data_IF_163192097189
#
_entry.id   IF_163192097189
#
_cell.length_a   1.000
_cell.length_b   1.000
_cell.length_c   1.000
_cell.angle_alpha   90.00
_cell.angle_beta   90.00
_cell.angle_gamma   90.00
#
_symmetry.space_group_name_H-M   'P 1'
#
loop_
_entity.id
_entity.type
_entity.pdbx_description
1 polymer ?
#
# COMPACT_ATOMS: atom_id res chain seq x y z
N UNK A 1 4.80 -3.22 16.79
CA UNK A 1 5.72 -2.44 16.62
C UNK A 1 6.62 -2.28 17.87
N UNK A 2 8.36 -2.55 17.53
CA UNK A 2 9.27 -2.61 18.53
C UNK A 2 9.99 -0.82 17.99
N UNK A 3 10.13 -0.61 19.70
CA UNK A 3 10.54 0.76 19.69
C UNK A 3 12.02 0.56 19.34
N UNK A 4 12.24 1.37 18.13
CA UNK A 4 13.55 1.48 17.30
C UNK A 4 14.78 1.57 18.66
N UNK A 5 15.96 1.16 18.40
CA UNK A 5 17.08 2.03 18.92
C UNK A 5 17.68 2.53 18.46
N UNK A 6 17.60 4.16 19.71
CA UNK A 6 18.47 5.54 19.45
C UNK A 6 19.48 5.13 19.99
N UNK A 7 20.42 4.61 19.34
CA UNK A 7 22.03 4.72 20.13
C UNK A 7 23.02 4.38 19.38
N UNK A 8 23.61 5.43 18.33
CA UNK A 8 24.73 5.76 18.21
C UNK A 8 25.05 6.89 18.78
N UNK A 9 27.00 6.71 19.07
CA UNK A 9 27.40 7.65 19.92
C UNK A 9 27.20 8.98 19.17
N UNK A 10 26.30 9.99 19.88
CA UNK A 10 25.98 11.54 19.66
C UNK A 10 27.18 12.30 20.02
N UNK A 11 26.98 13.09 19.22
CA UNK A 11 27.96 14.50 19.52
C UNK A 11 28.38 14.80 20.87
N UNK A 12 29.36 15.30 21.30
CA UNK A 12 29.43 15.71 22.34
C UNK A 12 28.70 16.95 22.97
N UNK A 13 28.29 16.89 24.37
CA UNK A 13 26.53 17.58 24.67
C UNK A 13 27.26 19.07 24.69
N UNK A 14 26.93 20.22 24.20
CA UNK A 14 27.29 21.30 23.78
C UNK A 14 26.82 21.97 25.16
N UNK A 15 27.58 22.55 25.94
CA UNK A 15 27.21 23.38 27.37
C UNK A 15 25.90 24.38 27.51
N UNK A 16 24.80 23.21 28.47
CA UNK A 16 23.20 23.60 28.03
C UNK A 16 23.08 25.29 28.80
N UNK A 17 22.38 26.19 27.88
CA UNK A 17 21.89 27.18 27.54
C UNK A 17 20.90 27.02 29.66
N UNK A 18 21.09 27.66 29.90
CA UNK A 18 20.31 28.10 31.04
C UNK A 18 19.03 27.93 31.53
N UNK A 19 18.58 28.18 30.62
CA UNK A 19 17.15 28.28 30.58
C UNK A 19 16.15 27.78 29.78
N UNK A 20 16.72 27.20 28.64
CA UNK A 20 16.04 26.23 27.62
C UNK A 20 14.74 24.97 28.00
N UNK A 21 14.25 24.98 26.92
CA UNK A 21 13.31 23.72 27.21
C UNK A 21 14.63 21.93 27.20
N UNK A 22 14.30 21.29 28.09
CA UNK A 22 15.53 20.10 28.71
C UNK A 22 15.46 19.18 27.11
N UNK A 23 16.57 18.81 26.86
CA UNK A 23 17.42 18.39 25.58
C UNK A 23 15.88 16.71 25.44
N UNK A 24 15.99 16.37 26.73
CA UNK A 24 15.68 15.12 26.54
C UNK A 24 13.50 15.52 26.69
N UNK A 25 12.98 16.30 27.08
CA UNK A 25 11.55 16.94 27.03
C UNK A 25 11.25 17.23 25.50
N UNK A 26 12.62 17.69 24.73
CA UNK A 26 12.10 17.59 23.02
C UNK A 26 12.20 16.79 22.63
N UNK A 27 12.78 15.69 22.57
CA UNK A 27 12.66 14.01 22.45
C UNK A 27 11.54 13.50 22.19
N UNK A 28 11.10 14.18 23.50
CA UNK A 28 9.64 12.91 23.99
C UNK A 28 8.14 14.17 23.19
N UNK A 29 8.66 15.49 22.77
CA UNK A 29 7.49 15.63 22.29
C UNK A 29 7.53 15.65 20.46
N UNK A 30 8.69 15.49 20.02
CA UNK A 30 9.06 14.79 18.33
C UNK A 30 8.15 13.60 18.56
N UNK A 31 9.00 12.45 19.52
CA UNK A 31 8.33 11.46 19.19
C UNK A 31 6.56 11.42 19.92
N UNK A 32 5.63 12.42 20.21
CA UNK A 32 4.88 12.23 20.37
C UNK A 32 3.87 11.73 18.94
N UNK A 33 2.41 10.91 19.30
CA UNK A 33 2.33 10.53 17.72
C UNK A 33 1.36 11.79 17.13
N UNK A 34 0.50 12.72 18.41
CA UNK A 34 -0.36 13.94 17.42
C UNK A 34 0.75 14.82 17.11
N UNK A 35 1.68 15.23 17.62
CA UNK A 35 2.97 16.15 17.18
C UNK A 35 3.38 15.36 15.43
N UNK A 36 4.06 14.35 15.39
CA UNK A 36 4.09 13.45 14.27
C UNK A 36 3.33 13.55 12.98
N UNK A 37 1.78 12.90 13.71
CA UNK A 37 0.92 13.34 12.17
C UNK A 37 0.55 14.73 12.13
N UNK A 38 0.69 16.01 12.86
CA UNK A 38 0.70 17.20 12.71
C UNK A 38 1.61 17.46 11.57
N UNK A 39 2.86 17.15 11.88
CA UNK A 39 3.93 17.36 10.79
C UNK A 39 3.86 16.88 9.81
N UNK A 40 3.51 15.45 9.30
CA UNK A 40 3.24 14.78 8.30
C UNK A 40 2.05 15.06 7.49
N UNK A 41 0.84 15.96 7.96
CA UNK A 41 -0.51 16.50 7.71
C UNK A 41 0.44 18.16 6.96
N UNK A 42 1.17 18.27 7.53
CA UNK A 42 1.57 19.58 6.66
C UNK A 42 2.62 19.53 5.59
N UNK A 43 3.56 18.37 6.01
CA UNK A 43 4.30 18.13 5.06
C UNK A 43 3.91 17.64 3.84
N UNK A 44 2.72 16.71 3.75
CA UNK A 44 2.08 16.52 2.33
C UNK A 44 1.13 17.54 2.16
N UNK A 45 0.99 18.65 2.74
CA UNK A 45 0.24 20.02 2.58
C UNK A 45 1.18 21.33 1.55
N UNK A 46 2.28 20.66 2.22
CA UNK A 46 2.90 22.75 2.03
C UNK A 46 3.92 21.72 0.43
N UNK A 47 4.76 20.58 1.21
CA UNK A 47 5.73 19.92 0.00
C UNK A 47 6.92 20.13 0.72
N UNK A 48 6.45 20.60 2.04
CA UNK A 48 8.07 21.27 2.61
C UNK A 48 8.63 20.17 3.42
N UNK A 49 9.98 20.48 3.72
CA UNK A 49 10.59 19.46 4.95
C UNK A 49 10.02 19.51 6.25
N UNK A 50 10.31 18.40 7.09
CA UNK A 50 9.27 18.25 8.21
C UNK A 50 10.18 19.69 9.50
N UNK A 51 11.47 20.11 9.11
CA UNK A 51 12.32 21.41 10.33
C UNK A 51 11.31 22.42 10.03
N UNK A 52 11.00 22.78 8.14
CA UNK A 52 10.03 24.04 7.98
C UNK A 52 8.82 23.63 8.45
N UNK A 53 7.94 22.42 8.32
CA UNK A 53 6.66 22.11 9.23
C UNK A 53 6.66 22.69 10.63
N UNK A 54 7.85 22.64 11.30
CA UNK A 54 7.47 23.02 12.88
C UNK A 54 7.48 24.41 13.49
N UNK A 55 7.48 25.09 11.87
CA UNK A 55 7.35 26.74 12.05
C UNK A 55 5.76 26.87 11.48
N UNK A 56 4.99 25.75 11.36
CA UNK A 56 3.37 25.84 11.42
C UNK A 56 3.03 26.09 12.50
N UNK A 57 1.84 27.33 12.30
CA UNK A 57 1.20 27.50 13.79
C UNK A 57 0.51 26.42 14.26
N UNK A 58 -0.12 25.20 13.70
CA UNK A 58 -0.78 24.10 13.52
C UNK A 58 -0.07 23.35 14.70
N UNK A 59 1.34 23.11 13.79
CA UNK A 59 2.45 22.08 14.52
C UNK A 59 2.55 22.27 15.94
N UNK A 60 2.76 23.68 15.59
CA UNK A 60 2.90 24.64 16.93
C UNK A 60 1.93 23.92 18.35
N UNK A 61 0.34 24.64 17.65
CA UNK A 61 -0.35 24.38 18.55
C UNK A 61 -0.70 22.68 19.19
N UNK A 62 -0.17 21.37 18.53
CA UNK A 62 -0.06 20.48 18.93
C UNK A 62 1.48 19.99 19.90
N UNK A 63 2.23 20.72 19.69
CA UNK A 63 3.49 20.44 20.37
C UNK A 63 2.95 20.77 21.46
N UNK A 64 2.07 22.29 21.69
CA UNK A 64 2.14 23.31 23.03
C UNK A 64 0.77 21.94 23.92
N UNK A 65 0.26 21.43 23.00
CA UNK A 65 -0.77 20.84 23.64
C UNK A 65 -0.28 19.28 23.99
N UNK A 66 0.41 18.58 23.45
CA UNK A 66 1.32 17.67 24.06
C UNK A 66 2.17 17.82 25.21
N UNK A 67 2.96 18.96 25.28
CA UNK A 67 3.23 19.32 26.19
C UNK A 67 2.49 19.81 27.69
N UNK A 68 1.21 20.38 27.46
CA UNK A 68 0.66 20.71 28.50
C UNK A 68 -0.25 19.31 28.38
N UNK A 69 -0.31 18.25 27.84
CA UNK A 69 -1.27 16.95 28.76
C UNK A 69 -0.01 16.20 29.51
N UNK A 70 1.04 15.79 28.56
CA UNK A 70 2.15 15.29 29.07
C UNK A 70 3.06 15.46 30.63
N UNK A 71 3.36 16.62 30.02
CA UNK A 71 4.40 17.16 31.05
C UNK A 71 4.15 18.79 30.98
N UNK A 72 3.16 18.66 32.68
CA UNK A 72 1.86 20.04 32.90
C UNK A 72 3.04 20.82 33.29
N UNK A 73 4.35 20.49 34.25
CA UNK A 73 5.25 21.19 35.02
C UNK A 73 6.00 22.13 34.31
N UNK A 74 5.57 21.78 32.82
CA UNK A 74 6.44 22.61 31.77
C UNK A 74 5.63 23.57 31.06
N UNK A 75 4.36 23.42 31.21
CA UNK A 75 3.20 23.93 30.36
C UNK A 75 3.38 25.49 30.53
N UNK A 76 3.68 25.76 31.44
CA UNK A 76 3.98 27.62 31.89
C UNK A 76 5.14 28.33 31.36
N UNK A 77 6.28 27.24 30.65
CA UNK A 77 7.27 27.70 29.91
C UNK A 77 7.29 27.05 28.87
N UNK A 78 6.42 26.44 28.23
CA UNK A 78 6.35 26.06 26.74
C UNK A 78 5.84 27.05 26.38
N UNK A 79 4.55 27.62 26.03
CA UNK A 79 4.41 28.84 25.48
C UNK A 79 5.16 29.70 24.60
N UNK A 80 5.91 29.99 25.58
CA UNK A 80 7.14 31.10 25.43
C UNK A 80 8.12 30.42 24.93
N UNK A 81 8.44 29.37 24.88
CA UNK A 81 10.00 28.82 24.48
C UNK A 81 9.53 28.12 23.15
N UNK A 82 8.41 27.76 22.81
CA UNK A 82 7.80 26.56 21.55
C UNK A 82 8.75 27.65 20.31
N UNK A 83 8.39 28.92 20.10
CA UNK A 83 8.77 29.20 18.98
C UNK A 83 11.11 29.35 18.98
N UNK A 84 10.81 29.49 20.42
CA UNK A 84 12.72 29.30 20.68
C UNK A 84 13.31 27.82 19.94
N UNK A 85 12.37 26.76 20.75
CA UNK A 85 12.39 24.86 19.93
C UNK A 85 12.17 25.40 18.74
N UNK A 86 10.95 25.50 18.24
CA UNK A 86 11.05 24.96 16.51
C UNK A 86 12.01 25.69 15.57
N UNK A 87 12.83 26.95 16.76
CA UNK A 87 13.26 27.25 15.72
C UNK A 87 15.25 26.90 16.17
N UNK A 88 15.48 25.97 17.14
CA UNK A 88 16.64 25.37 17.14
C UNK A 88 16.98 24.51 16.43
N UNK A 89 18.68 25.15 15.84
CA UNK A 89 18.99 23.98 14.96
C UNK A 89 18.99 22.31 15.41
N UNK A 90 19.28 22.52 16.45
CA UNK A 90 19.39 20.80 16.85
C UNK A 90 18.14 19.67 16.54
N UNK A 91 16.93 20.84 16.73
CA UNK A 91 15.69 20.29 16.90
C UNK A 91 14.95 20.15 15.45
N UNK A 92 15.76 21.19 14.66
CA UNK A 92 15.65 21.16 13.42
C UNK A 92 16.14 19.68 12.54
N UNK A 93 17.56 19.56 13.03
CA UNK A 93 17.92 18.14 12.67
C UNK A 93 17.17 17.03 13.47
N UNK A 94 16.94 16.83 14.36
CA UNK A 94 16.28 15.74 14.78
C UNK A 94 14.82 15.55 14.08
N UNK A 95 14.01 16.62 13.93
CA UNK A 95 12.50 17.05 13.20
C UNK A 95 12.77 16.22 11.72
N UNK A 96 14.05 16.27 11.31
CA UNK A 96 14.46 15.96 9.59
C UNK A 96 14.91 14.13 9.62
N UNK A 97 15.39 13.89 10.71
CA UNK A 97 15.64 12.44 10.75
C UNK A 97 14.47 12.06 10.90
N UNK A 98 14.10 12.39 11.56
CA UNK A 98 12.38 11.96 12.07
C UNK A 98 10.86 11.85 10.69
N UNK A 99 11.56 12.77 10.26
CA UNK A 99 10.58 13.31 8.95
C UNK A 99 11.32 12.59 7.76
N UNK A 100 12.39 12.03 7.78
CA UNK A 100 13.28 11.26 7.05
C UNK A 100 12.71 9.93 7.17
N UNK A 101 12.68 9.11 8.14
CA UNK A 101 11.88 7.66 8.62
C UNK A 101 10.68 8.36 8.25
N UNK A 102 9.62 8.52 8.73
CA UNK A 102 8.61 8.93 8.26
C UNK A 102 8.20 9.05 7.04
N UNK A 103 9.02 9.54 6.03
CA UNK A 103 9.02 9.88 4.58
C UNK A 103 9.21 9.02 3.82
N UNK A 104 9.87 8.24 4.32
CA UNK A 104 10.36 6.94 3.89
C UNK A 104 9.58 5.59 4.57
N UNK A 105 8.95 5.54 5.24
CA UNK A 105 7.52 4.68 5.82
C UNK A 105 6.52 4.91 5.35
N UNK A 106 6.44 6.67 4.66
CA UNK A 106 4.84 7.09 4.24
C UNK A 106 5.32 7.18 2.94
N UNK A 107 6.50 7.14 2.30
CA UNK A 107 6.94 6.59 1.18
C UNK A 107 6.83 4.94 0.38
N UNK A 108 6.76 4.38 1.31
CA UNK A 108 6.34 3.34 1.09
C UNK A 108 5.16 3.01 1.37
N UNK A 109 4.67 3.25 1.76
CA UNK A 109 2.75 3.36 2.05
C UNK A 109 2.38 4.26 1.21
N UNK A 110 3.16 5.51 0.41
CA UNK A 110 2.95 6.15 -0.32
C UNK A 110 3.07 5.70 -2.20
N UNK A 111 3.74 4.56 -1.96
CA UNK A 111 3.81 3.90 -3.21
C UNK A 111 2.96 3.09 -3.38
N UNK A 112 2.58 2.26 -2.04
CA UNK A 112 1.24 1.45 -2.20
C UNK A 112 0.11 2.53 -2.78
N UNK A 113 -0.19 3.95 -2.08
CA UNK A 113 -1.32 4.56 -2.65
C UNK A 113 -1.21 4.78 -4.24
N UNK A 114 -0.01 5.44 -4.72
CA UNK A 114 0.32 6.20 -6.32
C UNK A 114 0.22 4.54 -7.02
N UNK A 115 0.55 3.44 -6.56
CA UNK A 115 0.13 1.80 -7.42
C UNK A 115 -1.05 1.77 -6.90
N UNK A 116 -2.10 2.10 -5.79
CA UNK A 116 -3.34 2.14 -5.63
C UNK A 116 -4.03 3.41 -7.21
N UNK A 117 -3.47 4.27 -7.38
CA UNK A 117 -3.52 5.05 -8.71
C UNK A 117 -3.74 4.52 -9.71
N UNK A 118 -2.79 3.11 -10.27
CA UNK A 118 -2.49 2.84 -11.45
C UNK A 118 -3.78 1.38 -11.30
N UNK A 119 -4.38 1.30 -10.08
CA UNK A 119 -5.47 0.37 -9.81
C UNK A 119 -6.59 0.26 -11.11
N UNK A 120 -6.71 -0.69 -11.97
CA UNK A 120 -7.68 -0.27 -13.00
C UNK A 120 -9.12 -0.26 -12.21
N UNK A 121 -10.20 0.12 -13.20
CA UNK A 121 -11.44 0.08 -12.47
C UNK A 121 -11.69 -1.19 -11.80
N UNK A 122 -12.53 -0.91 -10.40
CA UNK A 122 -12.89 -1.81 -9.34
C UNK A 122 -13.88 -2.95 -9.94
N UNK A 123 -14.27 -2.95 -10.94
CA UNK A 123 -14.87 -4.18 -11.88
C UNK A 123 -14.44 -4.92 -12.39
N UNK A 124 -13.05 -4.12 -13.39
CA UNK A 124 -12.13 -5.38 -13.44
C UNK A 124 -11.57 -6.41 -12.81
N UNK A 125 -11.25 -5.45 -11.95
CA UNK A 125 -10.12 -6.28 -10.66
C UNK A 125 -11.72 -7.36 -10.06
N UNK A 126 -12.17 -6.96 -9.59
CA UNK A 126 -13.28 -8.21 -9.11
C UNK A 126 -13.56 -8.92 -9.90
N UNK A 127 -13.60 -9.22 -11.01
CA UNK A 127 -13.77 -9.78 -11.86
C UNK A 127 -12.34 -10.47 -12.39
N UNK A 128 -11.08 -10.42 -12.09
CA UNK A 128 -9.96 -10.60 -12.16
C UNK A 128 -9.90 -11.96 -10.69
N UNK A 129 -10.11 -10.69 -9.79
CA UNK A 129 -9.98 -11.89 -8.22
C UNK A 129 -11.08 -13.24 -8.13
N UNK A 130 -12.25 -13.04 -9.22
CA UNK A 130 -12.98 -14.37 -9.37
C UNK A 130 -12.44 -15.08 -10.11
N UNK A 131 -11.94 -14.60 -11.31
CA UNK A 131 -11.41 -15.52 -12.06
C UNK A 131 -9.73 -16.30 -11.38
N UNK A 132 -9.12 -15.66 -10.29
CA UNK A 132 -8.21 -16.07 -10.23
C UNK A 132 -8.80 -17.55 -8.96
N UNK A 133 -9.72 -16.94 -8.21
CA UNK A 133 -10.64 -17.81 -7.65
C UNK A 133 -10.85 -19.48 -8.13
N UNK A 134 -12.01 -18.87 -9.41
CA UNK A 134 -11.72 -20.21 -9.96
C UNK A 134 -10.86 -20.99 -10.42
N UNK A 135 -9.94 -20.27 -11.01
CA UNK A 135 -8.46 -20.78 -10.98
C UNK A 135 -7.70 -21.58 -10.26
N UNK A 136 -8.17 -21.13 -9.23
CA UNK A 136 -7.17 -22.16 -8.09
C UNK A 136 -8.05 -22.99 -7.63
N UNK A 137 -9.62 -22.98 -7.40
CA UNK A 137 -10.08 -24.38 -7.16
C UNK A 137 -9.97 -25.29 -8.11
N UNK A 138 -9.55 -25.02 -9.49
CA UNK A 138 -9.96 -26.17 -10.34
C UNK A 138 -8.26 -26.86 -10.53
N UNK A 139 -7.43 -26.03 -10.19
CA UNK A 139 -6.10 -26.06 -9.82
C UNK A 139 -6.17 -27.03 -8.54
N UNK A 140 -6.68 -26.61 -7.45
CA UNK A 140 -6.82 -27.85 -6.34
C UNK A 140 -7.26 -29.08 -6.66
N UNK A 141 -8.57 -29.15 -7.12
CA UNK A 141 -9.42 -30.13 -7.65
C UNK A 141 -8.29 -31.06 -8.47
N UNK A 142 -7.34 -30.57 -9.27
CA UNK A 142 -6.94 -31.22 -10.36
C UNK A 142 -5.70 -31.86 -9.41
N UNK A 143 -5.00 -31.69 -8.29
CA UNK A 143 -4.01 -32.28 -7.33
C UNK A 143 -4.33 -33.44 -6.21
N UNK A 144 -5.70 -33.23 -6.36
CA UNK A 144 -6.35 -33.99 -5.52
C UNK A 144 -6.28 -35.41 -5.52
N UNK A 145 -6.36 -35.76 -6.72
CA UNK A 145 -6.38 -37.15 -7.56
C UNK A 145 -4.69 -38.01 -7.66
N UNK A 146 -3.95 -37.99 -6.83
CA UNK A 146 -2.51 -38.35 -6.90
C UNK A 146 -2.31 -39.71 -7.80
N UNK A 147 -3.11 -40.40 -8.08
CA UNK A 147 -3.38 -41.66 -8.76
C UNK A 147 -3.16 -41.15 -10.14
N UNK A 148 -3.70 -40.15 -10.59
CA UNK A 148 -3.09 -39.48 -11.88
C UNK A 148 -1.59 -38.62 -11.81
N UNK A 149 -0.87 -38.94 -11.26
CA UNK A 149 0.42 -38.37 -11.32
C UNK A 149 0.89 -38.88 -11.86
N UNK A 150 1.22 -40.32 -12.10
CA UNK A 150 1.87 -41.45 -12.90
C UNK A 150 1.44 -41.40 -14.55
N UNK A 151 0.24 -41.17 -14.64
CA UNK A 151 0.44 -40.74 -16.38
C UNK A 151 0.07 -39.34 -16.74
N UNK A 152 0.11 -38.57 -16.11
CA UNK A 152 0.16 -36.96 -16.60
C UNK A 152 0.74 -36.25 -15.59
N UNK A 153 1.99 -36.58 -15.12
CA UNK A 153 3.24 -35.82 -14.62
C UNK A 153 3.25 -34.32 -14.82
N UNK A 154 3.60 -34.03 -16.68
CA UNK A 154 3.29 -32.72 -17.07
C UNK A 154 2.05 -31.87 -16.74
N UNK A 155 1.02 -32.30 -16.63
CA UNK A 155 -0.55 -31.75 -15.72
C UNK A 155 -0.60 -31.52 -14.25
N UNK A 156 -0.03 -32.63 -13.82
CA UNK A 156 0.33 -31.81 -12.14
C UNK A 156 1.49 -30.54 -11.86
N UNK A 157 2.66 -31.20 -12.83
CA UNK A 157 3.55 -29.63 -12.48
C UNK A 157 3.35 -28.53 -12.95
N UNK A 158 2.28 -28.85 -14.19
CA UNK A 158 1.23 -27.15 -14.62
C UNK A 158 0.35 -26.61 -13.70
N UNK A 159 -0.57 -27.67 -12.87
CA UNK A 159 -1.47 -27.44 -12.07
C UNK A 159 -1.18 -26.79 -10.61
N UNK A 160 0.33 -27.25 -10.55
CA UNK A 160 1.12 -26.52 -9.19
C UNK A 160 1.29 -25.46 -9.47
N UNK A 161 2.04 -24.84 -10.61
CA UNK A 161 2.17 -23.64 -11.42
C UNK A 161 0.71 -22.63 -11.83
N UNK A 162 -0.14 -23.13 -11.64
CA UNK A 162 -1.27 -22.27 -11.99
C UNK A 162 -2.01 -22.01 -10.50
N UNK A 163 -2.02 -22.66 -9.57
CA UNK A 163 -2.14 -22.98 -8.32
C UNK A 163 -1.78 -21.73 -7.67
N UNK A 164 -0.55 -21.63 -7.91
CA UNK A 164 1.29 -20.69 -7.50
C UNK A 164 -0.13 -18.88 -7.83
N UNK A 165 -0.09 -19.50 -8.98
CA UNK A 165 -0.47 -17.91 -10.17
C UNK A 165 -1.66 -17.55 -9.98
N UNK A 166 -2.37 -18.68 -9.60
CA UNK A 166 -3.97 -18.12 -9.29
C UNK A 166 -3.90 -17.46 -8.04
N UNK A 167 -3.24 -18.23 -6.92
CA UNK A 167 -3.12 -17.15 -5.83
C UNK A 167 -2.64 -15.75 -5.58
N UNK A 168 -1.43 -15.64 -6.30
CA UNK A 168 -0.60 -14.32 -7.03
C UNK A 168 -1.70 -13.12 -7.57
N UNK A 169 -2.53 -14.16 -8.83
CA UNK A 169 -3.91 -13.29 -9.15
C UNK A 169 -4.68 -12.80 -7.98
N UNK A 170 -5.32 -13.76 -6.86
CA UNK A 170 -5.91 -13.07 -6.09
C UNK A 170 -5.42 -12.32 -4.99
N UNK A 171 -4.09 -12.37 -4.83
CA UNK A 171 -2.60 -11.39 -3.83
C UNK A 171 -3.20 -10.19 -4.62
N UNK A 172 -2.97 -10.15 -6.08
CA UNK A 172 -2.54 -8.81 -6.54
C UNK A 172 -3.88 -7.78 -6.58
N UNK A 173 -5.35 -8.75 -6.98
CA UNK A 173 -6.86 -8.21 -6.89
C UNK A 173 -7.45 -7.81 -5.59
N UNK A 174 -7.44 -8.43 -4.58
CA UNK A 174 -7.54 -8.31 -3.62
C UNK A 174 -7.44 -7.24 -2.85
N UNK A 175 -8.58 -6.35 -2.28
CA UNK A 175 -8.88 -5.36 -1.67
C UNK A 175 -7.83 -5.38 -0.72
N UNK A 176 -7.13 -3.94 -0.42
CA UNK A 176 -6.06 -4.09 0.62
C UNK A 176 -6.72 -4.49 1.91
N UNK A 177 -7.97 -3.51 2.39
CA UNK A 177 -8.88 -4.30 3.50
C UNK A 177 -8.84 -5.73 3.91
N UNK A 178 -9.30 -6.20 2.77
CA UNK A 178 -8.86 -7.77 3.28
C UNK A 178 -7.78 -8.62 3.74
N UNK A 179 -6.86 -7.97 2.90
CA UNK A 179 -5.11 -8.62 3.22
C UNK A 179 -5.49 -7.85 4.88
N UNK A 180 -5.19 -6.36 5.46
CA UNK A 180 -5.13 -6.13 6.47
C UNK A 180 -6.24 -7.12 7.62
N UNK A 181 -6.85 -7.66 7.18
CA UNK A 181 -8.09 -8.05 7.90
C UNK A 181 -7.30 -9.23 8.47
N UNK A 182 -6.60 -9.98 7.56
CA UNK A 182 -6.35 -11.82 7.66
C UNK A 182 -5.21 -11.71 8.57
N UNK A 183 -4.19 -10.12 8.24
CA UNK A 183 -3.11 -10.63 9.15
C UNK A 183 -2.11 -11.82 9.05
N UNK A 184 -1.18 -11.72 9.90
CA UNK A 184 -0.26 -13.45 9.84
C UNK A 184 0.43 -12.78 8.88
N UNK A 185 1.31 -11.88 8.55
CA UNK A 185 2.81 -11.73 7.33
C UNK A 185 1.91 -10.95 6.41
N UNK A 186 1.14 -11.74 5.90
CA UNK A 186 0.41 -11.56 4.42
C UNK A 186 0.88 -10.24 3.81
N UNK A 187 1.10 -9.17 4.33
CA UNK A 187 1.64 -8.02 4.14
C UNK A 187 3.05 -8.24 3.89
N UNK A 188 3.52 -8.62 4.54
CA UNK A 188 5.13 -8.74 4.32
C UNK A 188 6.01 -9.48 2.72
N UNK A 189 4.90 -10.57 2.88
CA UNK A 189 4.81 -11.16 1.36
C UNK A 189 4.42 -10.82 -0.02
N UNK A 190 3.36 -9.90 0.24
CA UNK A 190 2.41 -8.98 -0.62
C UNK A 190 3.93 -8.02 -1.42
N UNK A 191 4.17 -6.86 -0.28
CA UNK A 191 5.12 -6.19 -0.42
C UNK A 191 6.57 -6.51 -0.95
N UNK A 192 7.17 -8.29 -0.70
CA UNK A 192 8.16 -8.63 -1.39
C UNK A 192 7.56 -8.44 -2.74
N UNK A 193 6.44 -9.35 -3.55
CA UNK A 193 6.21 -9.41 -4.47
C UNK A 193 5.90 -8.20 -5.64
N UNK A 194 5.40 -7.08 -4.39
CA UNK A 194 5.42 -5.77 -5.44
C UNK A 194 6.90 -5.01 -5.40
N UNK A 195 7.90 -5.74 -4.85
CA UNK A 195 9.15 -5.36 -5.41
C UNK A 195 9.72 -6.21 -6.50
N UNK A 196 9.88 -7.65 -5.96
CA UNK A 196 10.55 -8.11 -7.03
C UNK A 196 9.75 -8.70 -8.54
N UNK A 197 8.12 -8.24 -8.22
CA UNK A 197 7.72 -8.34 -9.61
C UNK A 197 7.36 -6.88 -10.09
N UNK A 198 8.14 -6.37 -10.11
CA UNK A 198 7.14 -4.53 -10.56
C UNK A 198 6.39 -4.67 -11.53
N UNK A 199 6.70 -5.95 -12.13
CA UNK A 199 5.92 -5.47 -13.69
C UNK A 199 4.05 -5.50 -13.71
N UNK A 200 3.94 -6.97 -12.27
CA UNK A 200 2.76 -6.78 -11.98
C UNK A 200 2.12 -6.09 -10.69
N UNK A 201 2.78 -5.26 -10.70
CA UNK A 201 2.14 -3.70 -10.02
C UNK A 201 1.88 -2.58 -11.17
N UNK A 202 1.82 -3.23 -12.16
CA UNK A 202 1.03 -2.57 -13.83
C UNK A 202 0.13 -3.17 -14.03
N UNK A 203 -1.01 -1.87 -14.83
CA UNK A 203 -2.12 -2.62 -15.36
C UNK A 203 -1.52 -3.74 -16.62
N UNK A 204 -0.61 -3.03 -17.14
CA UNK A 204 -0.22 -4.06 -18.73
C UNK A 204 0.48 -5.13 -18.06
N UNK A 205 1.11 -5.22 -16.88
CA UNK A 205 1.71 -6.25 -16.74
C UNK A 205 1.09 -7.51 -16.26
N UNK A 206 -0.11 -7.13 -15.65
CA UNK A 206 -0.90 -7.87 -14.96
C UNK A 206 -2.10 -8.48 -16.14
N UNK A 207 -2.14 -7.75 -17.23
CA UNK A 207 -3.07 -7.95 -18.11
C UNK A 207 -2.28 -9.35 -18.99
N UNK A 208 -1.01 -9.21 -19.25
CA UNK A 208 0.03 -10.23 -19.59
C UNK A 208 -0.31 -11.33 -18.94
N UNK A 209 0.18 -11.39 -17.48
CA UNK A 209 -0.02 -12.26 -16.99
C UNK A 209 -1.20 -12.77 -16.72
N UNK A 210 -2.05 -12.68 -16.72
CA UNK A 210 -4.22 -13.03 -17.08
C UNK A 210 -3.80 -14.08 -18.57
N UNK A 211 -3.67 -13.34 -19.13
CA UNK A 211 -3.34 -13.55 -21.11
C UNK A 211 -2.53 -14.84 -21.04
N UNK A 212 -1.30 -15.04 -19.88
CA UNK A 212 -0.70 -16.06 -20.01
C UNK A 212 -1.02 -17.40 -19.45
N UNK A 213 -1.71 -17.05 -18.23
CA UNK A 213 -2.21 -17.80 -16.97
C UNK A 213 -3.14 -18.56 -18.13
N UNK A 214 -4.54 -17.89 -19.06
CA UNK A 214 -5.65 -18.19 -19.38
C UNK A 214 -4.86 -19.31 -20.67
N UNK A 215 -3.83 -18.79 -21.46
CA UNK A 215 -2.99 -20.05 -22.50
C UNK A 215 -2.62 -21.28 -22.00
N UNK A 216 -2.02 -21.17 -20.99
CA UNK A 216 -1.61 -22.04 -20.10
C UNK A 216 -3.31 -23.14 -19.92
N UNK A 217 -4.39 -22.88 -19.23
CA UNK A 217 -5.07 -23.22 -19.28
C UNK A 217 -5.99 -23.92 -20.98
N UNK A 218 -6.21 -23.41 -21.58
CA UNK A 218 -6.16 -23.09 -22.95
C UNK A 218 -5.50 -24.49 -23.43
N UNK A 219 -4.10 -24.70 -23.16
CA UNK A 219 -3.45 -25.52 -23.47
C UNK A 219 -3.39 -27.14 -22.88
N UNK A 220 -3.98 -27.01 -21.90
CA UNK A 220 -4.78 -28.31 -20.77
C UNK A 220 -5.57 -28.31 -21.17
N UNK A 221 -6.84 -27.55 -21.81
CA UNK A 221 -8.09 -28.14 -21.80
C UNK A 221 -8.35 -28.31 -23.05
N UNK A 222 -8.84 -29.72 -23.24
CA UNK A 222 -9.15 -29.85 -24.47
C UNK A 222 -10.96 -29.76 -24.12
N UNK A 223 -11.48 -30.15 -25.48
CA UNK A 223 -13.26 -30.17 -25.53
C UNK A 223 -13.97 -31.01 -24.49
N UNK A 224 -13.40 -32.19 -23.90
CA UNK A 224 -13.57 -32.77 -22.92
C UNK A 224 -13.11 -32.56 -21.89
N UNK A 225 -12.77 -31.40 -21.40
CA UNK A 225 -12.15 -30.61 -20.27
C UNK A 225 -12.83 -28.59 -20.48
N UNK A 226 -14.25 -28.53 -20.45
CA UNK A 226 -14.95 -27.56 -19.82
C UNK A 226 -15.04 -26.52 -19.84
N UNK A 227 -14.18 -27.05 -18.34
CA UNK A 227 -14.22 -26.13 -17.16
C UNK A 227 -12.58 -25.72 -17.34
N UNK A 228 -11.72 -26.54 -17.85
CA UNK A 228 -10.62 -25.81 -17.85
C UNK A 228 -10.56 -24.68 -19.19
N UNK A 229 -11.11 -25.13 -19.91
CA UNK A 229 -11.50 -24.16 -21.26
C UNK A 229 -11.87 -23.31 -20.80
N UNK A 230 -13.25 -23.47 -20.24
CA UNK A 230 -13.70 -21.98 -20.10
C UNK A 230 -13.01 -20.86 -19.03
N UNK A 231 -12.34 -21.66 -17.90
CA UNK A 231 -11.40 -20.49 -17.12
C UNK A 231 -10.58 -20.30 -18.14
N UNK A 232 -9.87 -21.08 -18.90
CA UNK A 232 -8.73 -20.32 -20.00
C UNK A 232 -9.20 -19.07 -21.03
N UNK A 233 -9.87 -19.29 -21.00
CA UNK A 233 -11.23 -18.12 -22.06
C UNK A 233 -11.39 -16.98 -21.30
N UNK A 234 -12.09 -17.16 -19.93
CA UNK A 234 -12.34 -16.33 -18.58
C UNK A 234 -11.17 -15.36 -18.76
N UNK A 235 -9.94 -16.06 -18.13
CA UNK A 235 -9.11 -15.20 -17.83
C UNK A 235 -7.92 -14.48 -18.97
N UNK A 236 -8.02 -15.47 -20.26
CA UNK A 236 -7.44 -14.61 -21.85
C UNK A 236 -8.39 -13.19 -21.73
N UNK A 237 -9.85 -13.24 -21.64
CA UNK A 237 -10.21 -12.11 -21.53
C UNK A 237 -10.46 -11.22 -20.79
N UNK A 238 -10.19 -11.43 -19.76
CA UNK A 238 -10.05 -10.40 -18.36
C UNK A 238 -8.80 -10.15 -18.56
N UNK A 239 -7.59 -10.62 -18.88
CA UNK A 239 -6.39 -9.80 -19.34
C UNK A 239 -6.35 -9.53 -20.55
N UNK A 240 -7.43 -9.62 -21.58
CA UNK A 240 -7.14 -8.22 -22.39
C UNK A 240 -8.29 -7.29 -22.12
N UNK A 241 -8.66 -7.64 -21.27
CA UNK A 241 -9.46 -6.22 -20.82
C UNK A 241 -8.63 -5.45 -20.32
N UNK A 242 -7.72 -6.10 -19.13
CA UNK A 242 -6.87 -4.82 -18.59
C UNK A 242 -5.69 -4.47 -19.42
N UNK A 243 -4.78 -5.15 -20.37
CA UNK A 243 -4.35 -4.55 -21.20
C UNK A 243 -4.89 -3.29 -22.13
N UNK A 244 -6.31 -3.45 -22.77
CA UNK A 244 -6.96 -2.14 -23.07
C UNK A 244 -7.60 -1.01 -22.00
N UNK A 245 -7.48 -1.75 -20.80
CA UNK A 245 -7.33 -0.10 -19.52
C UNK A 245 -5.86 0.37 -19.82
N UNK A 246 -4.92 -0.43 -19.85
CA UNK A 246 -3.78 -0.04 -19.76
C UNK A 246 -3.20 1.04 -21.36
N UNK A 247 -4.06 0.72 -21.87
CA UNK A 247 -3.54 1.31 -23.73
C UNK A 247 -4.46 2.46 -23.95
N UNK A 248 -5.25 2.92 -22.67
CA UNK A 248 -5.71 4.41 -22.06
C UNK A 248 -7.11 4.55 -23.37
N UNK A 249 -7.37 3.62 -23.77
CA UNK A 249 -8.59 3.16 -24.73
C UNK A 249 -10.16 3.34 -23.92
N UNK A 250 -9.67 3.11 -22.50
CA UNK A 250 -10.68 2.96 -21.07
C UNK A 250 -10.62 3.93 -20.23
N UNK A 251 -9.76 4.95 -20.55
CA UNK A 251 -10.42 5.96 -19.46
C UNK A 251 -11.73 6.97 -20.12
N UNK A 252 -11.42 7.47 -21.40
CA UNK A 252 -12.69 7.64 -22.32
C UNK A 252 -14.10 6.82 -22.05
N UNK A 253 -13.95 5.40 -21.76
CA UNK A 253 -14.99 4.73 -21.70
C UNK A 253 -15.42 4.13 -20.37
N UNK A 254 -14.85 4.48 -19.48
CA UNK A 254 -14.42 4.20 -17.90
C UNK A 254 -15.86 5.79 -17.40
N UNK A 255 -15.14 6.90 -17.81
CA UNK A 255 -15.57 7.88 -17.95
C UNK A 255 -17.26 8.18 -18.42
N UNK A 256 -17.76 7.81 -19.75
CA UNK A 256 -18.77 7.52 -20.14
C UNK A 256 -19.82 6.76 -19.59
N UNK A 257 -18.90 5.33 -18.86
CA UNK A 257 -19.83 4.85 -17.73
C UNK A 257 -19.98 5.62 -16.71
N UNK A 258 -19.06 5.80 -15.91
CA UNK A 258 -19.84 6.74 -14.86
C UNK A 258 -20.83 7.72 -14.49
N UNK A 259 -20.44 8.41 -16.32
CA UNK A 259 -21.38 9.50 -16.24
C UNK A 259 -22.70 8.96 -16.56
N UNK A 260 -23.13 8.04 -17.52
CA UNK A 260 -24.43 6.99 -17.59
C UNK A 260 -24.78 6.48 -16.36
N UNK A 261 -24.21 5.81 -15.36
CA UNK A 261 -24.38 5.37 -14.11
C UNK A 261 -24.78 6.70 -13.32
N UNK A 262 -24.32 7.36 -13.09
CA UNK A 262 -24.84 8.81 -12.08
C UNK A 262 -26.38 9.39 -13.04
N UNK A 263 -26.10 9.45 -14.21
CA UNK A 263 -27.38 9.75 -14.51
C UNK A 263 -28.62 9.32 -14.54
N UNK A 264 -28.10 7.81 -14.00
CA UNK A 264 -29.28 6.61 -14.40
C UNK A 264 -29.79 6.38 -12.52
N UNK A 265 -28.94 7.19 -11.07
CA UNK A 265 -29.31 7.19 -10.62
C UNK A 265 -29.53 8.36 -9.94
N UNK A 266 -29.29 9.79 -10.25
CA UNK A 266 -30.21 11.05 -10.47
C UNK A 266 -31.30 10.78 -11.32
N UNK A 267 -32.00 9.83 -12.46
CA UNK A 267 -33.12 9.81 -12.54
C UNK A 267 -33.69 9.09 -11.64
N UNK A 268 -33.69 8.22 -10.61
CA UNK A 268 -33.81 6.95 -9.75
C UNK A 268 -34.50 7.98 -8.59
N UNK A 269 -33.93 9.16 -8.18
CA UNK A 269 -33.62 9.94 -6.65
C UNK A 269 -35.39 10.71 -6.92
N UNK A 270 -36.15 10.21 -6.01
CA UNK A 270 -37.28 11.19 -5.70
C UNK A 270 -37.72 12.28 -5.28
#
# INVERSE_FOLDING_TARGET
LKPLPLSGPGPAPRPMSTGGIPPELADKLLADPAVQGAIRAQALKSGQDAAQCLKDPAVQAQILNACKEKFPEYAGLARDKVLEFCSDPEVQRRAREYGALAAEYAGQAGALFVAQIEQGPAGVRLLAFVGGLASCAVSALTLVNPFGLITATVTYVLSIYQLLFSLTTMLFEAKPEWIQRVGGGIDTYQDTLLVKSRFLSEALGRGLFYIFQGSLWLSLGGLTDLLKLACGIYMAFIGFLNVLVHCGGYSRFAEKLSTTFRQATEKQAP
#
